data_IF_523247466270
#
_entry.id   IF_523247466270
#
_cell.length_a   1.000
_cell.length_b   1.000
_cell.length_c   1.000
_cell.angle_alpha   90.00
_cell.angle_beta   90.00
_cell.angle_gamma   90.00
#
_symmetry.space_group_name_H-M   'P 1'
#
loop_
_entity.id
_entity.type
_entity.pdbx_description
1 polymer ?
#
# COMPACT_ATOMS: atom_id res chain seq x y z
N UNK A 1 18.10 -35.67 25.95
CA UNK A 1 19.39 -34.57 25.93
C UNK A 1 19.12 -33.81 24.42
N UNK A 2 18.45 -32.50 24.60
CA UNK A 2 18.52 -31.81 23.27
C UNK A 2 19.70 -31.58 22.93
N UNK A 3 20.13 -32.02 21.38
CA UNK A 3 21.13 -31.58 20.78
C UNK A 3 21.26 -30.48 19.80
N UNK A 4 22.36 -29.46 19.86
CA UNK A 4 21.75 -27.91 19.01
C UNK A 4 23.00 -28.36 17.92
N UNK A 5 22.92 -27.85 16.46
CA UNK A 5 23.39 -27.60 16.17
C UNK A 5 23.21 -26.09 15.08
N UNK A 6 24.48 -25.60 14.33
CA UNK A 6 24.45 -24.56 13.26
C UNK A 6 23.96 -25.17 12.45
N UNK A 7 22.96 -24.93 11.48
CA UNK A 7 22.17 -24.74 10.00
C UNK A 7 23.21 -23.65 9.33
N UNK A 8 23.26 -23.72 8.23
CA UNK A 8 24.00 -23.29 7.11
C UNK A 8 23.05 -23.66 5.65
N UNK A 9 22.55 -22.30 5.34
CA UNK A 9 21.94 -22.57 4.01
C UNK A 9 22.12 -22.03 3.04
N UNK A 10 22.70 -22.09 1.69
CA UNK A 10 23.11 -21.48 1.18
C UNK A 10 21.95 -21.53 -0.14
N UNK A 11 21.56 -20.13 -0.57
CA UNK A 11 20.15 -19.65 -1.60
C UNK A 11 20.90 -19.92 -2.62
N UNK A 12 22.18 -19.95 -3.25
CA UNK A 12 22.34 -19.76 -4.87
C UNK A 12 21.89 -21.12 -5.55
N UNK A 13 22.53 -22.53 -4.46
CA UNK A 13 22.21 -24.45 -5.21
C UNK A 13 20.87 -24.39 -4.33
N UNK A 14 20.44 -23.92 -3.34
CA UNK A 14 19.25 -24.62 -2.20
C UNK A 14 20.02 -25.73 -1.56
N UNK A 15 21.36 -25.89 -0.98
CA UNK A 15 22.11 -26.72 -0.35
C UNK A 15 21.94 -26.15 1.18
N UNK A 16 22.23 -27.48 2.16
CA UNK A 16 22.13 -27.03 3.49
C UNK A 16 23.50 -27.76 3.98
N UNK A 17 24.37 -27.04 5.35
CA UNK A 17 24.81 -27.98 5.81
C UNK A 17 24.72 -27.87 7.24
N UNK A 18 25.04 -28.60 8.15
CA UNK A 18 24.91 -28.66 9.71
C UNK A 18 25.84 -29.43 10.09
N UNK A 19 26.51 -28.30 11.55
CA UNK A 19 27.59 -28.65 12.37
C UNK A 19 27.03 -28.80 13.68
N UNK A 20 27.52 -30.29 14.35
CA UNK A 20 27.01 -30.30 15.81
C UNK A 20 28.01 -29.67 16.44
N UNK A 21 26.85 -28.55 17.54
CA UNK A 21 27.85 -27.69 18.15
C UNK A 21 28.49 -28.51 19.53
N UNK A 22 28.37 -29.51 20.02
CA UNK A 22 28.58 -30.27 20.78
C UNK A 22 30.02 -31.42 21.06
N UNK A 23 30.01 -31.70 19.59
CA UNK A 23 30.80 -32.70 19.18
C UNK A 23 31.77 -31.92 18.52
N UNK A 24 31.68 -30.64 17.76
CA UNK A 24 32.70 -30.08 17.51
C UNK A 24 32.70 -30.79 15.67
N UNK A 25 32.14 -31.45 15.20
CA UNK A 25 32.35 -31.73 13.98
C UNK A 25 30.79 -31.08 13.07
N UNK A 26 31.53 -31.87 11.74
CA UNK A 26 30.39 -31.99 10.79
C UNK A 26 29.26 -33.05 10.70
N UNK A 27 27.91 -32.67 10.64
CA UNK A 27 26.65 -33.85 11.00
C UNK A 27 26.43 -34.10 9.68
N UNK A 28 26.16 -33.07 9.20
CA UNK A 28 25.86 -33.23 7.45
C UNK A 28 26.36 -31.97 6.77
N UNK A 29 27.11 -32.80 5.50
CA UNK A 29 27.99 -31.98 4.79
C UNK A 29 27.05 -31.42 3.95
N UNK A 30 27.49 -30.53 3.25
CA UNK A 30 26.67 -29.55 1.88
C UNK A 30 25.82 -30.54 1.20
N UNK A 31 24.60 -30.38 1.25
CA UNK A 31 24.11 -31.62 0.28
C UNK A 31 22.39 -30.51 0.01
N UNK A 32 22.35 -30.45 -1.49
CA UNK A 32 21.10 -29.74 -2.07
C UNK A 32 20.05 -30.33 -1.22
N UNK A 33 18.71 -29.58 -1.03
CA UNK A 33 17.77 -29.52 -0.32
C UNK A 33 16.89 -28.72 -0.66
N UNK A 34 15.93 -29.13 -1.49
CA UNK A 34 14.66 -28.01 -2.37
C UNK A 34 13.80 -27.94 -1.71
N UNK A 35 13.63 -28.67 -0.03
CA UNK A 35 12.15 -28.17 0.48
C UNK A 35 12.31 -27.57 1.66
N UNK A 36 13.48 -26.72 2.03
CA UNK A 36 14.12 -25.41 2.76
C UNK A 36 13.71 -24.43 1.98
N UNK A 37 13.10 -23.52 2.15
CA UNK A 37 13.45 -22.10 1.75
C UNK A 37 13.76 -21.29 2.80
N UNK A 38 14.21 -19.98 2.01
CA UNK A 38 14.92 -18.44 2.92
C UNK A 38 13.34 -18.17 3.97
N UNK A 39 12.13 -18.54 3.78
CA UNK A 39 10.84 -17.63 4.57
C UNK A 39 10.86 -18.64 5.91
N UNK A 40 11.60 -19.85 5.44
CA UNK A 40 11.19 -20.74 6.52
C UNK A 40 12.24 -20.70 7.88
N UNK A 41 13.56 -19.42 7.20
CA UNK A 41 14.68 -19.52 8.46
C UNK A 41 14.09 -18.75 9.24
N UNK A 42 13.44 -18.65 10.14
CA UNK A 42 12.80 -17.29 11.51
C UNK A 42 13.35 -18.15 12.66
N UNK A 43 13.39 -17.55 13.46
CA UNK A 43 13.55 -17.96 14.88
C UNK A 43 12.09 -18.55 15.61
N UNK A 44 12.37 -19.24 16.59
CA UNK A 44 11.02 -19.87 16.61
C UNK A 44 9.99 -21.01 15.70
N UNK A 45 10.54 -20.96 14.59
CA UNK A 45 10.46 -21.88 13.50
C UNK A 45 10.74 -23.73 13.55
N UNK A 46 9.41 -24.46 13.21
CA UNK A 46 10.59 -25.62 12.74
C UNK A 46 10.65 -26.28 11.69
N UNK A 47 11.87 -26.48 11.58
CA UNK A 47 11.84 -26.65 9.64
C UNK A 47 12.18 -28.26 10.10
N UNK A 48 12.14 -28.90 8.96
CA UNK A 48 12.35 -30.53 8.28
C UNK A 48 13.86 -30.18 7.73
N UNK A 49 14.89 -30.95 8.15
CA UNK A 49 15.97 -31.12 7.18
C UNK A 49 16.15 -32.59 7.09
N UNK A 50 15.64 -33.54 5.91
CA UNK A 50 15.94 -34.63 5.54
C UNK A 50 14.85 -35.34 6.24
N UNK A 51 14.90 -36.23 7.59
CA UNK A 51 14.51 -36.91 8.16
C UNK A 51 13.97 -36.46 10.39
N UNK A 52 14.65 -34.91 9.64
CA UNK A 52 14.93 -34.64 11.18
C UNK A 52 14.18 -33.45 11.23
N UNK A 53 13.38 -33.22 12.29
CA UNK A 53 12.71 -31.92 12.85
C UNK A 53 13.74 -31.18 13.93
N UNK A 54 13.76 -29.89 12.75
CA UNK A 54 14.97 -29.21 13.94
C UNK A 54 13.59 -27.57 14.49
N UNK A 55 14.08 -26.96 15.82
CA UNK A 55 13.39 -25.77 16.27
C UNK A 55 14.52 -24.94 15.93
N UNK A 56 14.16 -23.87 15.30
CA UNK A 56 15.40 -22.76 14.96
C UNK A 56 15.38 -21.77 16.40
N UNK A 57 16.54 -21.40 16.80
CA UNK A 57 16.26 -21.08 18.27
C UNK A 57 16.83 -20.12 18.27
N UNK A 58 17.77 -19.67 17.61
CA UNK A 58 18.17 -18.37 17.56
C UNK A 58 19.37 -18.09 15.87
N UNK A 59 19.56 -17.21 15.59
CA UNK A 59 20.77 -16.61 14.46
C UNK A 59 22.18 -17.02 14.93
N UNK A 60 22.72 -17.19 13.93
CA UNK A 60 24.40 -18.09 13.98
C UNK A 60 24.85 -16.37 14.08
N UNK A 61 24.88 -15.57 13.80
CA UNK A 61 25.60 -14.25 13.99
C UNK A 61 24.55 -12.95 13.51
N UNK A 62 24.81 -11.75 14.18
CA UNK A 62 24.43 -10.48 13.75
C UNK A 62 23.96 -10.17 12.44
N UNK A 63 24.49 -10.75 11.47
CA UNK A 63 24.23 -10.48 10.14
C UNK A 63 23.28 -11.26 9.15
N UNK A 64 22.73 -12.68 9.78
CA UNK A 64 21.75 -13.20 9.61
C UNK A 64 20.81 -12.92 10.49
N UNK A 65 21.13 -12.73 11.40
CA UNK A 65 19.86 -11.97 12.70
C UNK A 65 19.24 -10.90 11.97
N UNK A 66 20.23 -9.78 11.58
CA UNK A 66 19.42 -8.67 10.81
C UNK A 66 18.95 -9.03 9.52
N UNK A 67 19.16 -9.91 8.69
CA UNK A 67 18.83 -10.11 7.02
C UNK A 67 17.43 -11.50 7.43
N UNK A 68 17.35 -12.13 8.75
CA UNK A 68 16.60 -12.86 8.39
C UNK A 68 15.56 -12.62 9.70
N UNK A 69 15.71 -11.78 10.83
CA UNK A 69 15.45 -11.79 11.59
C UNK A 69 14.41 -10.27 11.44
N UNK A 70 13.92 -10.07 10.42
CA UNK A 70 12.54 -8.80 9.66
C UNK A 70 11.69 -9.37 9.70
N UNK A 71 10.73 -9.73 10.88
CA UNK A 71 9.27 -9.90 10.20
C UNK A 71 8.69 -8.92 9.73
N UNK A 72 8.38 -9.45 8.49
CA UNK A 72 7.31 -8.81 7.67
C UNK A 72 6.45 -8.78 8.42
N UNK A 73 5.65 -7.73 9.02
CA UNK A 73 4.19 -8.01 9.89
C UNK A 73 3.35 -7.20 8.92
N UNK A 74 2.44 -7.37 8.94
CA UNK A 74 0.79 -6.91 8.59
C UNK A 74 -0.17 -5.93 9.60
N UNK A 75 -0.47 -4.95 9.28
CA UNK A 75 -1.14 -4.38 10.32
C UNK A 75 -2.35 -3.70 9.78
N UNK A 76 -3.10 -3.22 10.54
CA UNK A 76 -4.83 -2.67 9.45
C UNK A 76 -4.92 -0.88 10.30
N UNK A 77 -4.89 -0.30 9.37
CA UNK A 77 -4.91 1.31 9.43
C UNK A 77 -6.23 1.59 8.66
N UNK A 78 -6.79 2.36 9.28
CA UNK A 78 -8.29 3.50 8.97
C UNK A 78 -8.18 4.97 9.10
N UNK A 79 -8.31 5.57 8.41
CA UNK A 79 -8.27 7.10 8.27
C UNK A 79 -9.61 7.03 8.27
N UNK A 80 -10.08 8.17 9.48
CA UNK A 80 -11.49 8.46 10.01
C UNK A 80 -11.83 9.41 9.05
N UNK A 81 -13.39 9.85 8.93
CA UNK A 81 -14.24 10.70 8.15
C UNK A 81 -13.76 12.49 8.43
N UNK A 82 -13.19 12.71 9.53
CA UNK A 82 -12.80 14.04 10.02
C UNK A 82 -11.69 14.54 9.12
N UNK A 83 -10.66 13.83 8.73
CA UNK A 83 -9.67 14.38 7.97
C UNK A 83 -8.79 13.43 6.48
N UNK A 84 -9.48 13.29 6.10
CA UNK A 84 -9.74 12.94 4.37
C UNK A 84 -9.07 13.77 3.68
N UNK A 85 -9.03 15.31 4.20
CA UNK A 85 -7.98 16.24 3.42
C UNK A 85 -7.21 16.22 4.04
N UNK A 86 -6.69 15.32 4.84
CA UNK A 86 -5.11 14.70 5.20
C UNK A 86 -4.85 13.69 4.69
N UNK A 87 -5.06 13.06 4.05
CA UNK A 87 -4.89 11.48 3.49
C UNK A 87 -3.33 11.57 2.84
N UNK A 88 -3.05 12.46 2.47
CA UNK A 88 -1.67 12.69 1.80
C UNK A 88 -0.58 13.08 2.85
N UNK A 89 -0.74 13.82 3.76
CA UNK A 89 0.31 13.54 4.80
C UNK A 89 0.40 12.60 5.47
N UNK A 90 -0.73 11.73 5.88
CA UNK A 90 -0.81 10.60 6.33
C UNK A 90 0.10 9.45 5.22
N UNK A 91 -0.15 9.61 3.99
CA UNK A 91 0.75 8.98 3.19
C UNK A 91 2.25 9.29 3.40
N UNK A 92 2.51 10.25 3.29
CA UNK A 92 4.06 10.43 3.49
C UNK A 92 4.30 10.10 4.94
N UNK A 93 3.73 10.67 5.84
CA UNK A 93 4.15 9.81 7.04
C UNK A 93 4.53 7.98 7.25
N UNK A 94 3.87 7.51 6.81
CA UNK A 94 3.66 6.00 6.68
C UNK A 94 4.70 5.70 5.90
N UNK A 95 5.72 6.38 4.68
CA UNK A 95 6.01 5.69 3.83
C UNK A 95 8.05 7.03 4.87
N UNK A 96 7.60 7.74 5.13
CA UNK A 96 8.71 8.13 5.98
C UNK A 96 9.37 7.08 7.10
N UNK A 97 8.15 6.15 7.95
CA UNK A 97 8.28 5.54 8.58
C UNK A 97 8.58 3.91 8.24
N UNK A 98 9.51 3.59 7.07
CA UNK A 98 9.60 2.32 5.88
C UNK A 98 8.17 1.81 5.79
N UNK A 99 7.34 1.90 6.00
CA UNK A 99 6.02 1.28 6.18
C UNK A 99 5.21 1.38 4.76
N UNK A 100 5.00 -0.05 3.79
CA UNK A 100 4.52 0.36 2.62
C UNK A 100 2.84 -0.02 2.91
N UNK A 101 2.57 0.54 2.05
CA UNK A 101 0.86 0.33 1.99
C UNK A 101 0.65 -0.67 0.56
N UNK A 102 0.24 -1.63 1.02
CA UNK A 102 -0.11 -2.89 -0.11
C UNK A 102 -1.52 -3.32 -0.10
N UNK A 103 -2.47 -2.51 0.66
CA UNK A 103 -4.18 -2.12 -0.02
C UNK A 103 -4.24 -0.91 0.76
N UNK A 104 -5.52 -0.71 -0.26
CA UNK A 104 -6.06 0.57 -0.07
C UNK A 104 -7.52 0.92 -0.60
N UNK A 105 -8.61 0.57 -0.14
CA UNK A 105 -9.93 1.12 0.13
C UNK A 105 -10.68 2.29 0.77
N UNK A 106 -11.32 2.91 0.15
CA UNK A 106 -12.15 4.29 0.77
C UNK A 106 -13.61 3.61 0.64
N UNK A 107 -14.45 3.74 2.00
CA UNK A 107 -15.41 2.92 1.91
C UNK A 107 -16.29 3.74 3.09
N UNK A 108 -17.69 3.58 3.23
CA UNK A 108 -18.71 4.30 4.02
C UNK A 108 -19.28 2.88 4.91
N UNK A 109 -19.23 3.31 5.69
CA UNK A 109 -19.52 1.99 7.31
C UNK A 109 -20.86 2.35 7.12
N UNK A 110 -21.91 1.27 7.48
CA UNK A 110 -23.28 1.29 7.56
C UNK A 110 -23.60 0.54 8.95
N UNK A 111 -23.10 1.03 10.28
CA UNK A 111 -23.10 0.47 11.32
C UNK A 111 -23.46 1.06 12.58
N UNK A 112 -24.44 1.02 13.35
CA UNK A 112 -25.62 1.32 13.85
C UNK A 112 -24.63 1.75 15.07
N UNK A 113 -23.51 1.06 15.62
CA UNK A 113 -23.02 1.35 16.95
C UNK A 113 -21.92 2.55 17.03
N UNK A 114 -21.19 2.84 16.06
CA UNK A 114 -20.19 4.28 16.09
C UNK A 114 -20.86 5.41 15.12
N UNK A 115 -21.55 6.26 15.73
CA UNK A 115 -22.57 7.13 14.95
C UNK A 115 -21.50 8.31 14.07
N UNK A 116 -20.18 8.14 14.78
CA UNK A 116 -19.10 9.36 13.76
C UNK A 116 -17.92 8.58 12.94
N UNK A 117 -18.14 6.83 12.95
CA UNK A 117 -17.32 6.35 11.45
C UNK A 117 -17.90 6.53 10.37
N UNK A 118 -19.51 6.56 10.70
CA UNK A 118 -20.26 6.27 9.38
C UNK A 118 -20.96 7.81 9.28
N UNK A 119 -20.36 8.70 9.85
CA UNK A 119 -20.46 10.15 9.10
C UNK A 119 -19.81 10.08 8.04
N UNK A 120 -19.21 10.08 7.22
CA UNK A 120 -18.67 9.83 6.20
C UNK A 120 -17.51 8.84 5.68
N UNK A 121 -17.04 8.89 4.57
CA UNK A 121 -16.05 7.33 4.36
C UNK A 121 -15.26 7.24 5.38
N UNK A 122 -14.58 6.37 5.03
CA UNK A 122 -13.26 6.16 5.72
C UNK A 122 -12.31 5.38 4.68
N UNK A 123 -10.63 5.27 5.09
CA UNK A 123 -9.80 5.11 4.24
C UNK A 123 -9.22 3.59 4.96
N UNK A 124 -9.53 2.85 4.58
CA UNK A 124 -9.07 1.16 5.19
C UNK A 124 -7.80 1.06 4.66
N UNK A 125 -6.77 0.68 5.02
CA UNK A 125 -5.61 -0.17 4.59
C UNK A 125 -4.61 -0.51 5.28
N UNK A 126 -3.98 -1.89 4.77
CA UNK A 126 -3.08 -2.75 4.75
C UNK A 126 -1.54 -2.59 5.03
N UNK A 127 -0.56 -2.06 5.82
CA UNK A 127 0.32 -1.73 5.97
C UNK A 127 1.78 -3.09 6.43
N UNK A 128 2.49 -2.71 5.59
CA UNK A 128 3.39 -4.14 5.39
C UNK A 128 4.72 -3.09 5.78
N UNK A 129 5.70 -3.97 6.79
CA UNK A 129 7.02 -3.69 7.18
C UNK A 129 7.23 -4.29 8.35
N UNK A 130 8.56 -3.83 8.66
CA UNK A 130 9.05 -4.17 10.12
C UNK A 130 8.61 -4.03 10.88
N UNK A 131 7.80 -4.55 12.31
CA UNK A 131 7.18 -4.74 13.46
C UNK A 131 6.27 -3.41 13.37
N UNK A 132 5.36 -3.78 12.35
CA UNK A 132 4.67 -2.69 11.56
C UNK A 132 3.30 -2.22 12.09
N UNK A 133 3.16 -3.44 13.18
CA UNK A 133 1.72 -3.18 14.18
C UNK A 133 2.61 -1.75 15.68
N UNK A 134 3.58 -1.92 16.03
CA UNK A 134 4.54 -1.11 16.98
C UNK A 134 4.73 0.53 16.14
N UNK A 135 5.31 0.18 15.05
CA UNK A 135 6.01 1.37 14.13
C UNK A 135 4.54 2.21 13.99
N UNK A 136 3.72 1.67 13.40
CA UNK A 136 2.17 2.39 13.13
C UNK A 136 1.75 2.83 14.43
N UNK A 137 1.49 2.14 15.41
CA UNK A 137 1.16 2.67 16.83
C UNK A 137 2.01 3.77 17.41
N UNK A 138 3.04 3.63 16.93
CA UNK A 138 4.03 4.96 17.75
C UNK A 138 3.43 6.39 16.43
N UNK A 139 3.65 6.08 15.35
CA UNK A 139 2.85 7.31 14.71
C UNK A 139 1.65 7.49 15.02
N UNK A 140 0.97 6.61 15.19
CA UNK A 140 -0.42 7.34 15.46
C UNK A 140 -0.71 7.60 17.41
N UNK A 141 0.80 7.83 18.28
CA UNK A 141 0.77 8.39 19.20
C UNK A 141 -0.39 8.19 20.16
N UNK A 142 -0.77 8.85 21.56
CA UNK A 142 -1.85 8.56 22.43
C UNK A 142 -3.14 8.63 22.08
N UNK A 143 -4.17 7.72 22.14
CA UNK A 143 -5.03 7.79 22.11
C UNK A 143 -6.38 9.45 22.18
N UNK A 144 -5.95 9.65 22.82
CA UNK A 144 -6.46 11.11 23.19
C UNK A 144 -5.37 12.29 22.78
N UNK A 145 -5.80 12.78 21.66
CA UNK A 145 -5.35 14.17 20.93
C UNK A 145 -4.64 15.07 21.91
N UNK A 146 -5.51 15.30 23.01
CA UNK A 146 -4.67 16.35 23.45
C UNK A 146 -3.57 16.01 24.74
N UNK A 147 -3.49 14.35 25.23
CA UNK A 147 -2.19 13.81 25.29
C UNK A 147 -1.09 13.55 24.80
N UNK A 148 -1.67 13.46 23.39
CA UNK A 148 -0.93 12.96 22.16
C UNK A 148 -0.14 14.23 21.89
N UNK A 149 -0.48 15.69 22.18
CA UNK A 149 0.07 16.93 22.11
C UNK A 149 1.32 16.99 23.13
N UNK A 150 1.21 16.25 24.20
CA UNK A 150 2.05 16.38 25.53
C UNK A 150 3.27 15.49 25.27
N UNK A 151 2.66 14.29 25.23
CA UNK A 151 3.62 13.02 25.26
C UNK A 151 3.99 12.72 23.91
N UNK A 152 3.44 13.07 22.75
CA UNK A 152 3.76 12.40 21.42
C UNK A 152 3.97 13.60 20.21
N UNK A 153 4.09 14.96 20.61
CA UNK A 153 4.18 15.84 19.50
C UNK A 153 4.47 15.70 17.94
N UNK A 154 5.02 14.45 17.66
CA UNK A 154 5.33 14.77 16.36
C UNK A 154 4.25 13.84 15.91
N UNK A 155 3.24 13.01 16.41
CA UNK A 155 2.63 11.84 15.92
C UNK A 155 0.90 12.54 15.36
N UNK A 156 0.33 11.57 14.88
CA UNK A 156 -0.74 12.12 13.85
C UNK A 156 -1.76 12.76 14.29
N UNK A 157 -2.00 11.84 15.42
CA UNK A 157 -3.29 12.01 16.39
C UNK A 157 -2.69 13.89 17.18
N UNK A 158 -1.56 13.72 17.38
CA UNK A 158 -0.89 15.46 17.90
C UNK A 158 -0.93 16.43 16.80
N UNK A 159 -0.60 16.00 15.79
CA UNK A 159 -0.93 16.89 14.38
C UNK A 159 -2.10 17.12 14.01
N UNK A 160 -3.43 16.43 13.85
CA UNK A 160 -4.47 16.45 12.98
C UNK A 160 -5.42 16.04 14.13
N UNK A 161 -5.41 15.68 15.31
CA UNK A 161 -6.38 15.18 15.88
C UNK A 161 -7.22 16.38 16.94
N UNK A 162 -8.47 16.27 16.92
CA UNK A 162 -9.21 17.24 17.47
C UNK A 162 -9.61 17.35 19.23
N UNK A 163 -9.72 15.89 19.16
CA UNK A 163 -10.54 14.59 20.91
C UNK A 163 -10.23 13.67 20.52
N UNK A 164 -10.61 13.01 21.78
CA UNK A 164 -10.04 11.35 21.75
C UNK A 164 -11.22 10.85 20.92
N UNK A 165 -12.24 11.10 20.08
CA UNK A 165 -12.83 10.35 19.11
C UNK A 165 -12.44 10.64 17.78
N UNK A 166 -12.66 12.26 17.31
CA UNK A 166 -11.67 12.86 16.24
C UNK A 166 -10.12 12.46 16.27
N UNK A 167 -9.93 11.49 16.48
CA UNK A 167 -8.33 11.14 16.56
C UNK A 167 -7.66 10.83 14.96
N UNK A 168 -8.47 11.13 14.36
CA UNK A 168 -7.34 10.93 12.96
C UNK A 168 -7.35 9.24 12.37
N UNK A 169 -7.20 7.85 13.04
CA UNK A 169 -6.96 7.16 12.67
C UNK A 169 -6.80 6.23 13.70
N UNK A 170 -7.52 4.86 13.50
CA UNK A 170 -7.44 3.78 13.97
C UNK A 170 -6.03 2.84 14.06
N UNK A 171 -5.20 1.92 14.08
CA UNK A 171 -4.63 0.67 14.03
C UNK A 171 -4.41 -0.04 15.25
N UNK A 172 -4.12 -1.67 14.73
CA UNK A 172 -4.61 -2.80 15.50
C UNK A 172 -3.54 -3.19 16.59
N UNK A 173 -3.87 -3.35 17.68
CA UNK A 173 -3.42 -3.44 18.65
C UNK A 173 -2.69 -5.00 18.83
N UNK A 174 -3.02 -5.87 18.06
CA UNK A 174 -2.16 -6.87 18.16
C UNK A 174 -2.09 -7.51 16.41
N UNK A 175 -1.32 -8.69 16.32
CA UNK A 175 -1.42 -9.47 14.83
C UNK A 175 -2.83 -10.27 14.66
N UNK A 176 -3.18 -10.69 16.02
CA UNK A 176 -4.79 -11.19 16.05
C UNK A 176 -5.75 -9.97 15.75
N UNK A 177 -5.64 -9.21 15.91
CA UNK A 177 -6.47 -8.15 15.74
C UNK A 177 -6.08 -7.60 14.33
N UNK A 178 -5.12 -7.41 13.83
CA UNK A 178 -4.88 -7.04 12.73
C UNK A 178 -5.26 -7.91 11.43
N UNK A 179 -5.31 -9.27 11.98
CA UNK A 179 -5.54 -10.53 10.85
C UNK A 179 -6.90 -10.13 10.81
N UNK A 180 -7.85 -10.25 11.80
CA UNK A 180 -9.58 -9.96 11.91
C UNK A 180 -10.07 -8.79 11.58
N UNK A 181 -9.32 -7.52 11.34
CA UNK A 181 -9.51 -6.38 10.95
C UNK A 181 -9.13 -6.38 9.22
N UNK A 182 -8.15 -6.81 9.02
CA UNK A 182 -7.83 -6.87 7.74
C UNK A 182 -8.75 -8.40 7.13
N UNK A 183 -9.13 -9.05 7.13
CA UNK A 183 -10.03 -10.20 6.78
C UNK A 183 -11.20 -9.23 6.32
N UNK A 184 -11.83 -8.68 7.29
CA UNK A 184 -13.13 -7.86 7.18
C UNK A 184 -13.09 -6.56 6.51
N UNK A 185 -11.57 -5.99 6.00
CA UNK A 185 -11.85 -4.91 5.51
C UNK A 185 -11.09 -5.86 3.32
N UNK A 186 -10.88 -6.14 3.28
CA UNK A 186 -10.00 -7.05 2.55
C UNK A 186 -10.02 -8.61 2.22
N UNK A 187 -10.77 -9.55 2.49
CA UNK A 187 -11.32 -10.83 2.35
C UNK A 187 -10.35 -11.48 1.88
N UNK A 188 -9.87 -12.28 2.22
CA UNK A 188 -8.85 -13.71 1.52
C UNK A 188 -9.40 -14.42 0.57
N UNK A 189 -11.20 -14.54 1.14
CA UNK A 189 -11.65 -15.79 0.75
C UNK A 189 -13.23 -14.92 0.03
N UNK A 190 -13.62 -16.49 -0.72
CA UNK A 190 -14.99 -15.80 -1.15
C UNK A 190 -15.81 -14.98 -0.38
N UNK A 191 -15.46 -13.89 -0.43
CA UNK A 191 -16.67 -12.53 0.69
C UNK A 191 -16.33 -11.50 -0.10
N UNK A 192 -17.12 -10.40 0.02
CA UNK A 192 -17.41 -9.08 -0.01
C UNK A 192 -16.96 -8.07 1.04
N UNK A 193 -16.28 -7.85 1.03
CA UNK A 193 -15.45 -6.64 2.05
C UNK A 193 -16.10 -4.95 1.84
N UNK A 194 -16.16 -4.22 2.59
CA UNK A 194 -17.30 -3.20 2.24
C UNK A 194 -17.14 -2.43 0.98
N UNK A 195 -18.36 -1.90 0.67
CA UNK A 195 -18.48 -1.85 -0.66
C UNK A 195 -17.58 -0.37 -0.81
N UNK A 196 -16.93 -0.18 -1.64
CA UNK A 196 -16.22 1.45 -2.18
C UNK A 196 -17.25 2.40 -1.89
N UNK A 197 -16.56 3.73 -1.72
CA UNK A 197 -17.45 4.71 -1.87
C UNK A 197 -17.89 5.73 -2.94
N UNK A 198 -17.14 4.87 -4.10
CA UNK A 198 -17.22 5.52 -5.20
C UNK A 198 -19.25 6.12 -5.72
N UNK A 199 -19.08 7.41 -6.09
CA UNK A 199 -20.58 7.70 -6.70
C UNK A 199 -20.85 7.71 -8.15
N UNK A 200 -19.97 7.57 -8.97
CA UNK A 200 -20.13 7.32 -10.46
C UNK A 200 -20.73 8.62 -11.10
N UNK A 201 -20.88 9.66 -10.64
CA UNK A 201 -21.98 10.63 -10.97
C UNK A 201 -20.70 11.99 -11.22
N UNK A 202 -20.96 12.63 -12.09
CA UNK A 202 -20.36 13.83 -12.07
C UNK A 202 -18.95 14.00 -11.99
N UNK A 203 -18.06 13.02 -12.50
CA UNK A 203 -16.97 12.75 -11.66
C UNK A 203 -15.82 12.13 -12.91
N UNK A 204 -14.46 12.22 -12.90
CA UNK A 204 -13.40 11.42 -13.44
C UNK A 204 -12.44 10.93 -12.82
N UNK A 205 -11.65 10.04 -13.58
CA UNK A 205 -10.81 8.81 -12.88
C UNK A 205 -9.26 9.97 -12.97
N UNK A 206 -8.87 9.02 -12.04
CA UNK A 206 -7.50 9.55 -11.98
C UNK A 206 -6.88 8.28 -11.44
N UNK A 207 -5.67 7.92 -12.02
CA UNK A 207 -4.96 6.85 -11.68
C UNK A 207 -3.32 7.05 -11.40
N UNK A 208 -3.16 7.23 -10.08
CA UNK A 208 -1.43 7.29 -9.41
C UNK A 208 -0.65 5.83 -9.98
N UNK A 209 0.12 6.16 -10.89
CA UNK A 209 0.88 4.71 -11.63
C UNK A 209 1.68 4.19 -10.81
N UNK A 210 2.12 2.70 -10.91
CA UNK A 210 2.53 2.33 -10.01
C UNK A 210 4.21 2.57 -9.87
N UNK A 211 5.26 3.65 -10.68
CA UNK A 211 6.07 4.27 -10.28
C UNK A 211 6.06 5.20 -9.53
N UNK A 212 5.10 5.99 -9.32
CA UNK A 212 4.58 6.91 -8.54
C UNK A 212 4.53 6.24 -7.50
N UNK A 213 3.92 5.51 -6.51
CA UNK A 213 3.81 4.91 -5.91
C UNK A 213 5.23 3.90 -5.37
N UNK A 214 5.94 3.13 -5.91
CA UNK A 214 7.17 3.06 -6.00
C UNK A 214 8.41 3.76 -5.37
N UNK A 215 7.89 5.18 -5.74
CA UNK A 215 8.76 6.41 -5.52
C UNK A 215 8.41 7.16 -3.93
N UNK A 216 7.07 6.71 -3.49
CA UNK A 216 6.50 7.52 -2.67
C UNK A 216 6.24 8.55 -2.61
N UNK A 217 5.37 9.02 -4.05
CA UNK A 217 4.90 10.49 -4.10
C UNK A 217 3.35 10.31 -4.31
N UNK A 218 2.56 9.15 -3.51
CA UNK A 218 1.40 9.10 -3.23
C UNK A 218 1.05 10.07 -2.56
N UNK A 219 2.04 10.59 -1.48
CA UNK A 219 0.92 11.77 -0.20
C UNK A 219 1.31 12.92 -0.94
N UNK A 220 2.06 12.69 -1.93
CA UNK A 220 2.68 14.46 -2.56
C UNK A 220 1.42 14.82 -3.92
N UNK A 221 1.20 13.57 -4.61
CA UNK A 221 -0.10 13.72 -5.54
C UNK A 221 -1.25 14.22 -4.78
N UNK A 222 -1.89 13.35 -3.57
CA UNK A 222 -3.10 13.36 -3.03
C UNK A 222 -2.82 14.83 -2.48
N UNK A 223 -1.70 15.39 -1.78
CA UNK A 223 -1.84 16.57 -1.36
C UNK A 223 -2.22 17.52 -2.60
N UNK A 224 -1.40 17.89 -3.55
CA UNK A 224 -1.38 18.84 -4.61
C UNK A 224 -2.80 18.36 -4.90
N UNK A 225 -3.65 17.25 -5.15
CA UNK A 225 -5.26 17.32 -5.55
C UNK A 225 -5.78 17.99 -4.99
N UNK A 226 -5.81 18.04 -3.68
CA UNK A 226 -6.73 18.31 -2.15
C UNK A 226 -6.24 19.98 -2.20
N UNK A 227 -5.02 20.46 -2.53
CA UNK A 227 -4.59 22.11 -2.12
C UNK A 227 -5.14 22.60 -3.60
N UNK A 228 -5.52 21.94 -4.45
CA UNK A 228 -6.27 22.18 -5.82
C UNK A 228 -7.48 22.56 -5.71
N UNK A 229 -8.45 22.14 -4.74
CA UNK A 229 -9.94 22.14 -4.11
C UNK A 229 -10.41 21.03 -4.84
N UNK A 230 -9.86 19.64 -5.33
CA UNK A 230 -10.88 18.88 -5.66
C UNK A 230 -11.41 18.01 -4.49
N UNK A 231 -12.38 17.18 -5.18
CA UNK A 231 -12.72 16.14 -3.85
C UNK A 231 -12.59 14.42 -4.46
N UNK A 232 -12.19 14.53 -3.60
CA UNK A 232 -11.75 12.57 -3.90
C UNK A 232 -13.01 11.81 -3.75
N UNK A 233 -14.11 10.94 -4.11
CA UNK A 233 -15.01 10.49 -3.39
C UNK A 233 -14.80 9.15 -3.28
N UNK A 234 -13.85 8.69 -4.44
CA UNK A 234 -13.51 7.04 -3.69
C UNK A 234 -11.78 7.32 -4.32
N UNK A 235 -11.25 6.09 -3.38
CA UNK A 235 -9.60 5.60 -3.26
C UNK A 235 -9.88 3.95 -3.28
N UNK A 236 -8.79 3.86 -3.97
CA UNK A 236 -9.01 2.38 -4.03
C UNK A 236 -7.19 2.11 -4.81
N UNK A 237 -6.74 1.13 -4.22
CA UNK A 237 -5.53 -0.01 -4.97
C UNK A 237 -5.92 -1.04 -6.07
N UNK A 238 -5.30 -1.09 -6.76
CA UNK A 238 -5.63 -1.86 -7.53
C UNK A 238 -4.17 -2.83 -8.15
N UNK A 239 -4.23 -3.82 -8.83
CA UNK A 239 -2.85 -4.56 -9.73
C UNK A 239 -3.81 -5.33 -10.73
N UNK A 240 -3.12 -5.02 -11.47
CA UNK A 240 -4.05 -4.70 -13.28
C UNK A 240 -3.04 -6.33 -13.87
N UNK A 241 -3.54 -6.84 -14.11
CA UNK A 241 -2.92 -7.93 -15.15
C UNK A 241 -2.94 -7.13 -16.58
N UNK A 242 -2.77 -7.98 -17.27
CA UNK A 242 -2.27 -7.77 -18.70
C UNK A 242 -3.55 -7.43 -19.61
N UNK A 243 -4.57 -8.26 -19.64
CA UNK A 243 -6.11 -8.15 -20.43
C UNK A 243 -6.56 -6.87 -19.78
N UNK A 244 -6.85 -6.55 -18.55
CA UNK A 244 -7.63 -5.36 -17.81
C UNK A 244 -6.95 -4.20 -18.21
N UNK A 245 -5.36 -4.21 -18.10
CA UNK A 245 -4.26 -3.27 -18.75
C UNK A 245 -4.71 -2.36 -20.13
N UNK A 246 -5.05 -3.61 -21.01
CA UNK A 246 -4.92 -3.63 -22.69
C UNK A 246 -6.65 -3.07 -22.69
N UNK A 247 -7.59 -3.68 -21.76
CA UNK A 247 -8.87 -3.22 -22.30
C UNK A 247 -8.97 -1.82 -21.83
N UNK A 248 -8.46 -1.28 -20.64
CA UNK A 248 -8.51 0.29 -19.99
C UNK A 248 -8.07 0.96 -21.15
N UNK A 249 -6.75 0.81 -21.80
CA UNK A 249 -5.69 1.35 -22.82
C UNK A 249 -6.33 1.40 -24.02
N UNK A 250 -7.61 0.33 -24.72
CA UNK A 250 -8.02 -0.02 -25.76
C UNK A 250 -7.85 1.28 -27.10
N UNK A 251 -8.51 2.24 -26.39
CA UNK A 251 -8.55 3.59 -27.00
C UNK A 251 -7.58 3.95 -27.67
N UNK A 252 -6.26 3.24 -26.95
CA UNK A 252 -4.77 3.97 -27.25
C UNK A 252 -4.11 3.20 -28.44
N UNK A 253 -4.72 2.10 -28.53
CA UNK A 253 -4.21 0.93 -29.57
C UNK A 253 -3.74 1.27 -31.02
N UNK A 254 -3.00 1.42 -31.22
CA UNK A 254 -2.73 1.46 -33.02
C UNK A 254 -3.08 3.40 -32.94
N UNK A 255 -3.04 4.16 -31.77
CA UNK A 255 -3.04 5.68 -32.17
C UNK A 255 -1.68 6.44 -31.30
N UNK A 256 -1.07 5.78 -30.28
CA UNK A 256 -0.13 6.27 -29.31
C UNK A 256 0.69 5.17 -29.31
N UNK A 257 1.99 5.98 -29.79
CA UNK A 257 3.43 5.03 -29.95
C UNK A 257 3.75 4.35 -29.09
N UNK A 258 3.27 4.87 -27.87
CA UNK A 258 3.57 4.64 -26.14
C UNK A 258 3.10 3.58 -25.73
N UNK A 259 1.50 3.40 -26.57
CA UNK A 259 0.96 2.13 -25.55
C UNK A 259 1.25 0.90 -25.41
N UNK A 260 2.28 0.17 -26.02
CA UNK A 260 2.99 -0.99 -25.35
C UNK A 260 3.29 -0.48 -24.28
N UNK A 261 4.54 0.38 -23.61
CA UNK A 261 5.03 0.91 -22.33
C UNK A 261 4.00 1.57 -21.94
N UNK A 262 2.36 2.01 -21.89
CA UNK A 262 1.84 2.31 -20.95
C UNK A 262 0.72 1.15 -20.34
N UNK A 263 0.72 0.05 -21.07
CA UNK A 263 0.07 -1.13 -20.18
C UNK A 263 1.35 -1.96 -19.86
N UNK A 264 3.16 -1.92 -20.11
CA UNK A 264 3.54 -2.81 -19.63
C UNK A 264 3.48 -1.57 -17.52
N UNK A 265 3.28 -0.60 -18.12
CA UNK A 265 3.65 0.31 -17.21
C UNK A 265 2.75 -0.26 -15.94
N UNK A 266 1.15 -0.40 -16.22
CA UNK A 266 0.18 -0.05 -15.50
C UNK A 266 0.29 -1.41 -14.56
N UNK A 267 1.08 -2.77 -15.54
CA UNK A 267 0.78 -3.92 -14.90
C UNK A 267 2.25 -3.69 -14.00
N UNK A 268 3.32 -3.00 -14.12
CA UNK A 268 4.44 -3.32 -13.20
C UNK A 268 4.32 -3.04 -11.94
N UNK A 269 2.93 -3.26 -11.02
CA UNK A 269 2.69 -2.69 -9.85
C UNK A 269 1.50 -2.80 -9.37
N UNK A 270 1.10 -2.23 -8.16
CA UNK A 270 -0.14 -1.66 -7.71
C UNK A 270 0.21 -0.27 -8.08
N UNK A 271 -1.31 0.03 -8.37
CA UNK A 271 -1.74 1.67 -8.92
C UNK A 271 -2.70 1.84 -7.91
N UNK A 272 -2.92 3.18 -7.51
CA UNK A 272 -3.68 3.92 -6.90
C UNK A 272 -4.98 4.40 -7.68
N UNK A 273 -6.49 4.38 -7.75
CA UNK A 273 -7.26 4.64 -8.36
C UNK A 273 -8.02 5.65 -7.86
N UNK A 274 -8.22 7.05 -8.19
CA UNK A 274 -9.17 8.13 -7.44
C UNK A 274 -10.44 8.43 -8.53
N UNK A 275 -11.80 8.32 -7.73
CA UNK A 275 -12.72 9.06 -8.20
C UNK A 275 -12.87 10.30 -7.88
N UNK A 276 -12.84 11.41 -8.65
CA UNK A 276 -12.96 13.01 -8.89
C UNK A 276 -13.93 13.37 -9.25
N UNK A 277 -14.57 14.47 -8.12
CA UNK A 277 -15.62 14.79 -8.56
C UNK A 277 -15.98 16.65 -8.11
N UNK A 278 -16.25 17.42 -9.21
CA UNK A 278 -16.37 18.57 -8.65
C UNK A 278 -17.69 19.05 -10.38
N UNK A 279 -17.75 20.17 -10.33
CA UNK A 279 -18.38 20.82 -11.41
C UNK A 279 -17.00 21.23 -12.32
N UNK A 280 -17.53 20.95 -14.17
CA UNK A 280 -16.80 20.47 -15.04
C UNK A 280 -15.61 20.05 -15.04
N UNK A 281 -15.88 18.54 -14.24
CA UNK A 281 -14.41 17.93 -13.74
C UNK A 281 -13.59 17.48 -14.33
N UNK A 282 -13.85 16.54 -15.51
CA UNK A 282 -12.86 16.25 -16.73
C UNK A 282 -11.70 16.92 -16.91
N UNK A 283 -12.64 18.32 -17.33
CA UNK A 283 -11.88 19.56 -17.90
C UNK A 283 -10.55 20.17 -17.07
N UNK A 284 -11.25 20.64 -16.08
CA UNK A 284 -10.28 21.40 -14.85
C UNK A 284 -9.72 20.20 -13.73
N UNK A 285 -10.23 19.17 -14.19
CA UNK A 285 -8.51 18.07 -13.72
C UNK A 285 -7.58 18.10 -14.51
N UNK A 286 -8.01 17.60 -16.00
CA UNK A 286 -6.72 17.76 -16.75
C UNK A 286 -6.00 18.58 -16.72
N UNK A 287 -6.62 20.35 -16.89
CA UNK A 287 -5.47 21.26 -16.44
C UNK A 287 -4.52 21.05 -14.77
N UNK A 288 -4.70 20.58 -13.69
CA UNK A 288 -4.29 19.85 -13.15
C UNK A 288 -3.65 19.01 -13.22
N UNK A 289 -3.20 18.11 -14.07
CA UNK A 289 -2.76 16.97 -14.48
C UNK A 289 -1.30 17.45 -15.52
N UNK A 290 -1.99 18.57 -16.57
CA UNK A 290 -0.81 19.04 -17.07
C UNK A 290 -0.67 18.30 -18.80
N UNK A 291 0.33 17.99 -19.39
CA UNK A 291 0.35 17.93 -20.81
C UNK A 291 1.02 16.08 -20.67
N UNK A 292 0.31 15.43 -21.41
CA UNK A 292 0.84 13.71 -21.19
C UNK A 292 2.47 13.63 -21.38
N UNK A 293 3.43 14.62 -22.10
CA UNK A 293 4.69 14.62 -21.92
C UNK A 293 4.61 15.91 -20.93
N UNK A 294 5.60 14.91 -20.03
CA UNK A 294 6.26 15.88 -18.90
C UNK A 294 7.45 17.02 -18.73
N UNK A 295 8.28 16.71 -20.08
CA UNK A 295 8.91 17.87 -20.12
C UNK A 295 8.18 18.76 -21.19
N UNK A 296 7.18 18.56 -21.66
CA UNK A 296 6.33 19.50 -22.36
C UNK A 296 6.02 20.67 -20.90
N UNK A 297 5.27 19.50 -20.08
CA UNK A 297 4.39 20.24 -18.88
C UNK A 297 5.29 20.93 -17.95
N UNK A 298 6.78 20.87 -17.71
CA UNK A 298 7.90 21.34 -16.78
C UNK A 298 7.85 22.73 -17.85
N UNK A 299 7.93 22.74 -18.96
CA UNK A 299 8.32 24.14 -19.61
C UNK A 299 6.75 24.88 -19.99
N UNK A 300 5.81 24.18 -20.18
CA UNK A 300 4.35 25.20 -20.57
C UNK A 300 3.95 25.30 -18.97
N UNK A 301 3.75 24.49 -18.12
CA UNK A 301 2.94 24.19 -16.90
C UNK A 301 3.37 23.12 -15.63
N UNK A 302 4.84 24.01 -15.42
CA UNK A 302 5.78 23.00 -14.09
C UNK A 302 4.96 23.39 -12.67
N UNK A 303 3.52 23.52 -12.64
CA UNK A 303 3.16 22.92 -11.49
C UNK A 303 1.91 21.99 -11.07
N UNK A 304 1.96 21.73 -12.57
CA UNK A 304 1.17 20.51 -12.80
C UNK A 304 1.87 19.07 -11.93
N UNK A 305 0.65 17.96 -11.90
CA UNK A 305 1.22 17.00 -11.72
C UNK A 305 2.22 15.89 -12.41
N UNK A 306 2.22 16.07 -13.66
CA UNK A 306 2.95 15.38 -14.62
C UNK A 306 4.33 16.46 -14.72
N UNK A 307 4.21 17.38 -14.61
CA UNK A 307 5.27 18.57 -14.46
C UNK A 307 5.55 18.47 -13.39
N UNK A 308 5.77 18.34 -12.03
CA UNK A 308 6.00 17.89 -11.01
C UNK A 308 6.51 16.51 -10.52
N UNK A 309 6.20 15.79 -11.10
CA UNK A 309 6.24 14.27 -10.58
C UNK A 309 6.67 12.87 -11.98
N UNK A 310 6.29 13.93 -12.75
CA UNK A 310 6.37 12.79 -14.55
C UNK A 310 8.45 12.73 -14.62
N UNK A 311 7.86 11.40 -15.17
CA UNK A 311 9.72 10.87 -15.70
C UNK A 311 9.59 10.79 -17.58
N UNK A 312 8.94 10.64 -17.50
CA UNK A 312 8.59 10.53 -19.67
C UNK A 312 7.02 10.39 -19.65
N UNK A 313 6.80 9.94 -20.93
CA UNK A 313 5.49 10.12 -21.51
C UNK A 313 5.01 8.83 -21.01
N UNK A 314 5.57 8.07 -20.65
CA UNK A 314 4.76 6.50 -20.21
C UNK A 314 4.56 6.56 -18.81
N UNK A 315 5.83 6.98 -18.24
CA UNK A 315 6.20 6.98 -16.53
C UNK A 315 5.84 8.68 -15.94
N UNK A 316 4.54 8.90 -16.47
CA UNK A 316 4.21 10.61 -16.07
C UNK A 316 3.07 10.67 -15.01
N UNK A 317 3.59 10.00 -13.85
CA UNK A 317 2.96 10.38 -12.71
C UNK A 317 1.37 9.52 -12.41
N UNK A 318 0.63 10.53 -13.25
CA UNK A 318 -0.42 10.16 -12.96
C UNK A 318 -1.47 9.50 -14.64
N UNK A 319 -2.37 8.67 -14.59
CA UNK A 319 -3.68 9.12 -15.54
C UNK A 319 -4.81 9.88 -15.32
N UNK A 320 -5.32 10.55 -16.39
CA UNK A 320 -6.48 11.10 -15.84
C UNK A 320 -7.14 10.84 -17.03
N UNK A 321 -8.68 11.15 -17.37
CA UNK A 321 -9.74 10.79 -18.03
C UNK A 321 -9.11 12.01 -19.36
N UNK A 322 -9.36 11.84 -20.76
CA UNK A 322 -9.10 12.48 -21.83
C UNK A 322 -10.51 13.12 -22.65
N UNK A 323 -11.86 12.21 -22.53
CA UNK A 323 -12.73 13.12 -22.86
C UNK A 323 -13.84 13.12 -21.65
N UNK A 324 -14.47 14.86 -21.50
CA UNK A 324 -15.56 14.50 -20.55
C UNK A 324 -16.39 13.26 -20.57
N UNK A 325 -16.95 12.65 -21.70
CA UNK A 325 -17.86 11.70 -21.39
C UNK A 325 -17.01 10.04 -21.17
N UNK A 326 -16.02 10.54 -20.97
CA UNK A 326 -15.14 8.56 -20.77
C UNK A 326 -15.34 8.85 -19.27
N UNK A 327 -15.17 10.16 -18.63
CA UNK A 327 -14.59 10.20 -16.85
C UNK A 327 -15.55 8.66 -16.03
N UNK A 328 -17.03 9.36 -16.29
CA UNK A 328 -18.07 8.41 -15.58
C UNK A 328 -17.59 6.55 -15.60
N UNK A 329 -17.15 6.73 -17.04
CA UNK A 329 -16.83 5.14 -17.30
C UNK A 329 -15.68 4.62 -16.99
N UNK A 330 -15.01 5.38 -17.14
CA UNK A 330 -13.34 5.24 -16.69
C UNK A 330 -13.56 4.64 -14.94
N UNK A 331 -14.14 5.41 -14.68
CA UNK A 331 -14.52 5.25 -12.75
C UNK A 331 -15.60 4.11 -12.60
N UNK A 332 -16.24 3.43 -13.63
CA UNK A 332 -17.04 2.98 -13.27
C UNK A 332 -16.47 1.10 -13.76
N UNK A 333 -15.46 1.45 -14.60
CA UNK A 333 -14.69 0.04 -14.90
C UNK A 333 -13.62 -0.17 -13.82
N UNK A 334 -13.30 0.67 -12.95
CA UNK A 334 -11.93 0.45 -11.69
C UNK A 334 -13.63 -0.02 -10.74
N UNK A 335 -14.55 0.89 -10.58
CA UNK A 335 -15.23 0.93 -9.03
C UNK A 335 -16.74 -0.26 -8.73
N UNK A 336 -16.88 -0.39 -9.99
CA UNK A 336 -18.20 -1.59 -10.57
C UNK A 336 -17.88 -2.95 -11.06
N UNK A 337 -16.79 -3.04 -12.43
CA UNK A 337 -16.58 -3.87 -12.76
C UNK A 337 -15.40 -4.70 -12.35
N UNK A 338 -14.18 -4.22 -11.87
CA UNK A 338 -12.88 -4.68 -11.12
C UNK A 338 -12.90 -4.74 -10.16
N UNK A 339 -13.88 -4.15 -8.72
CA UNK A 339 -14.16 -4.01 -7.71
C UNK A 339 -15.51 -5.40 -7.10
N UNK A 340 -16.04 -5.46 -8.20
CA UNK A 340 -17.26 -6.75 -8.34
C UNK A 340 -17.34 -7.85 -8.54
#
# INVERSE_FOLDING_TARGET
MLRRYQLFFYPKDNSVEMFDLKYQRMFLRRTKYDDLHLEDLFVGNRVTVFSRQLKLIDYGDQFTANKLGSRIEKTFALVKPDVLNKIGDIFELIYSANLIVTKAKMTKLTCTFIQFIISGPVVAMELTGDEAICIWRTLLGPPDSAAARQEAPQSIRAKFGTDAVRNVCHGSESLAAAARELEFFFPSTVGRGPVNSAVCEDSTCCIIKPHAITEGLTGKILNTIHEARFKISALQMFNMDLANAEEFYEIYKGVVTEYPGMVSELCSGSCIVLEIQGADIPKSFRELCGPSDPEIARHLRPNTLRGLYGKDKVRNAVHCTDLPEDGVLEVQYFFRILDG
#
